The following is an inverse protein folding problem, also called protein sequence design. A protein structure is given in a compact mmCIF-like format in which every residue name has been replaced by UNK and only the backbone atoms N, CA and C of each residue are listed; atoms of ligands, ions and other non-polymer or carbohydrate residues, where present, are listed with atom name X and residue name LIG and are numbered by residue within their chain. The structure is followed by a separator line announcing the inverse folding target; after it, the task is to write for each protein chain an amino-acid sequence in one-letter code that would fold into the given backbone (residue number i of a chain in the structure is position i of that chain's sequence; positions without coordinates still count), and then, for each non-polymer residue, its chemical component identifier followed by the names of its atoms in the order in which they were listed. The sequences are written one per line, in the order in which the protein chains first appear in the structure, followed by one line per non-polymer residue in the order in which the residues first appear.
data_IF_374141652124
#
_entry.id   IF_374141652124
#
_cell.length_a   1.000
_cell.length_b   1.000
_cell.length_c   1.000
_cell.angle_alpha   90.00
_cell.angle_beta   90.00
_cell.angle_gamma   90.00
#
_symmetry.space_group_name_H-M   'P 1'
#
loop_
_entity.id
_entity.type
_entity.pdbx_description
1 polymer ?
#
# COMPACT_ATOMS: atom_id res chain seq x y z
N UNK A 1 -33.65 8.39 19.22
CA UNK A 1 -33.09 8.18 17.97
C UNK A 1 -31.66 6.92 18.28
N UNK A 2 -31.88 6.06 17.25
CA UNK A 2 -31.30 4.77 17.68
C UNK A 2 -29.83 4.24 17.12
N UNK A 3 -29.79 3.71 18.74
CA UNK A 3 -28.13 2.92 19.25
C UNK A 3 -27.99 2.26 18.21
N UNK A 4 -28.60 1.85 17.19
CA UNK A 4 -28.49 0.60 15.88
C UNK A 4 -27.71 2.03 14.84
N UNK A 5 -28.40 3.11 14.47
CA UNK A 5 -27.67 4.09 13.56
C UNK A 5 -26.55 4.16 13.84
N UNK A 6 -25.67 4.73 15.01
CA UNK A 6 -24.63 4.74 15.33
C UNK A 6 -23.60 3.76 15.24
N UNK A 7 -24.12 2.37 15.25
CA UNK A 7 -23.55 1.25 15.33
C UNK A 7 -22.96 1.47 13.55
N UNK A 8 -24.31 0.86 12.54
CA UNK A 8 -24.08 1.44 11.50
C UNK A 8 -22.72 2.06 10.87
N UNK A 9 -22.85 3.56 11.15
CA UNK A 9 -22.39 4.74 11.07
C UNK A 9 -20.94 4.60 11.32
N UNK A 10 -20.54 3.82 12.91
CA UNK A 10 -19.15 3.44 13.24
C UNK A 10 -18.44 2.10 12.24
N UNK A 11 -19.10 1.22 11.98
CA UNK A 11 -18.98 0.32 11.34
C UNK A 11 -18.26 0.56 9.74
N UNK A 12 -19.68 1.83 8.87
CA UNK A 12 -18.73 2.33 8.58
C UNK A 12 -17.44 3.17 7.97
N UNK A 13 -17.68 3.82 9.26
CA UNK A 13 -16.48 4.49 9.02
C UNK A 13 -15.18 3.84 9.25
N UNK A 14 -15.78 3.04 9.96
CA UNK A 14 -13.92 1.99 10.45
C UNK A 14 -13.74 0.86 8.87
N UNK A 15 -14.58 0.50 8.16
CA UNK A 15 -14.04 0.28 7.01
C UNK A 15 -13.26 0.60 6.00
N UNK A 16 -13.91 2.25 6.22
CA UNK A 16 -13.15 3.09 5.47
C UNK A 16 -11.87 3.55 5.82
N UNK A 17 -11.68 3.55 7.34
CA UNK A 17 -10.39 3.71 7.64
C UNK A 17 -9.70 3.15 7.53
N UNK A 18 -9.91 1.79 7.64
CA UNK A 18 -8.90 0.32 7.70
C UNK A 18 -8.09 0.00 6.34
N UNK A 19 -8.12 0.32 4.96
CA UNK A 19 -7.64 0.61 4.05
C UNK A 19 -6.36 1.81 3.76
N UNK A 20 -7.12 2.81 4.23
CA UNK A 20 -6.45 4.06 4.03
C UNK A 20 -4.94 4.40 5.32
N UNK A 21 -5.38 2.89 6.52
CA UNK A 21 -4.19 3.06 7.59
C UNK A 21 -3.22 1.70 6.66
N UNK A 22 -3.65 0.66 6.40
CA UNK A 22 -2.70 -0.06 5.37
C UNK A 22 -2.31 0.69 4.44
N UNK A 23 -2.77 1.38 3.57
CA UNK A 23 -1.97 2.39 2.59
C UNK A 23 -0.70 2.85 3.22
N UNK A 24 -0.76 3.61 4.05
CA UNK A 24 -0.26 4.70 4.99
C UNK A 24 1.04 3.74 5.30
N UNK A 25 0.78 2.74 6.44
CA UNK A 25 1.94 1.82 6.86
C UNK A 25 2.57 1.41 5.63
N UNK A 26 1.89 1.06 4.45
CA UNK A 26 2.88 0.48 3.10
C UNK A 26 3.60 1.62 2.36
N UNK A 27 3.25 2.63 2.59
CA UNK A 27 3.65 3.50 1.96
C UNK A 27 4.69 4.17 2.96
N UNK A 28 5.14 4.28 4.06
CA UNK A 28 6.32 4.45 5.11
C UNK A 28 7.28 3.24 4.86
N UNK A 29 6.78 2.03 4.68
CA UNK A 29 7.19 0.88 4.69
C UNK A 29 8.55 0.76 3.55
N UNK A 30 7.55 1.14 2.47
CA UNK A 30 8.06 0.90 0.74
C UNK A 30 9.21 1.92 1.20
N UNK A 31 8.64 3.47 1.52
CA UNK A 31 9.61 5.00 1.43
C UNK A 31 11.41 4.14 2.22
N UNK A 32 10.97 3.46 2.77
CA UNK A 32 11.73 3.01 4.15
C UNK A 32 12.92 2.22 3.50
N UNK A 33 12.24 1.27 2.32
CA UNK A 33 12.76 -0.02 1.74
C UNK A 33 13.85 0.45 0.39
N UNK A 34 13.46 1.60 0.17
CA UNK A 34 13.98 2.07 -0.99
C UNK A 34 15.60 1.94 -0.94
N UNK A 35 16.26 1.46 -1.74
CA UNK A 35 17.90 1.53 -1.50
C UNK A 35 18.31 2.89 -2.30
N UNK A 36 19.34 3.05 -2.13
CA UNK A 36 20.42 4.42 -2.72
C UNK A 36 21.69 4.21 -2.76
N UNK A 37 22.48 4.81 -3.41
CA UNK A 37 23.69 4.85 -3.43
C UNK A 37 24.41 4.95 -2.09
N UNK A 38 25.21 4.62 -1.14
CA UNK A 38 25.66 5.66 -0.06
C UNK A 38 26.64 6.46 -0.67
N UNK A 39 27.00 7.37 0.08
CA UNK A 39 28.40 8.10 -0.08
C UNK A 39 29.75 6.94 -0.03
N UNK A 40 30.01 6.01 0.83
CA UNK A 40 30.89 5.42 1.43
C UNK A 40 31.54 4.30 0.02
N UNK A 41 30.05 3.97 -0.75
CA UNK A 41 29.91 3.56 -1.58
C UNK A 41 30.85 3.96 -3.24
N UNK A 42 30.18 5.82 -2.93
CA UNK A 42 31.05 6.31 -4.27
C UNK A 42 32.63 6.26 -3.97
N UNK A 43 32.60 6.79 -2.65
CA UNK A 43 34.73 7.30 -2.26
C UNK A 43 35.45 5.68 -2.66
N UNK A 44 34.32 4.51 -2.82
CA UNK A 44 35.45 3.13 -3.22
C UNK A 44 35.34 3.25 -4.72
N UNK A 45 34.67 4.00 -5.39
CA UNK A 45 34.80 3.10 -6.86
C UNK A 45 35.48 4.24 -7.72
N UNK A 46 36.62 2.83 -8.05
CA UNK A 46 38.05 3.21 -8.89
C UNK A 46 37.84 3.11 -10.50
N UNK A 47 36.72 2.94 -11.01
CA UNK A 47 36.27 3.04 -12.24
C UNK A 47 35.17 3.77 -12.71
N UNK A 48 34.52 4.48 -13.67
CA UNK A 48 33.31 4.92 -13.87
C UNK A 48 32.34 3.86 -14.40
N UNK A 49 32.80 2.31 -15.13
CA UNK A 49 31.87 1.39 -15.68
C UNK A 49 31.12 0.89 -13.70
N UNK A 50 32.17 1.18 -12.62
CA UNK A 50 31.46 0.35 -11.57
C UNK A 50 30.39 1.17 -10.93
N UNK A 51 30.33 2.73 -11.34
CA UNK A 51 29.08 3.64 -10.86
C UNK A 51 27.83 2.79 -11.63
N UNK A 52 28.18 2.93 -13.43
CA UNK A 52 27.12 2.31 -14.11
C UNK A 52 26.38 0.80 -13.80
N UNK A 53 27.36 0.21 -13.38
CA UNK A 53 27.15 -1.19 -12.94
C UNK A 53 26.20 -1.14 -11.46
N UNK A 54 26.46 -0.53 -10.66
CA UNK A 54 26.07 -0.09 -9.68
C UNK A 54 24.23 0.60 -9.24
N UNK A 55 24.38 1.50 -10.35
CA UNK A 55 22.97 2.03 -10.72
C UNK A 55 21.99 1.35 -11.47
N UNK A 56 22.94 0.29 -12.16
CA UNK A 56 21.72 -1.22 -12.29
C UNK A 56 21.24 -2.07 -11.76
N UNK A 57 22.07 -2.43 -10.51
CA UNK A 57 21.86 -2.76 -9.31
C UNK A 57 20.92 -2.40 -8.61
N UNK A 58 20.77 -1.11 -8.51
CA UNK A 58 20.04 -0.22 -7.39
C UNK A 58 18.43 -0.09 -8.40
N UNK A 59 18.57 0.14 -9.86
CA UNK A 59 17.34 0.26 -11.02
C UNK A 59 16.48 -1.35 -10.51
N UNK A 60 17.36 -1.93 -10.51
CA UNK A 60 16.81 -3.67 -10.28
C UNK A 60 16.00 -3.92 -9.03
N UNK A 61 16.89 -3.70 -7.96
CA UNK A 61 16.66 -3.69 -6.44
C UNK A 61 15.08 -3.07 -6.46
N UNK A 62 15.30 -1.50 -6.64
CA UNK A 62 14.48 -0.77 -6.57
C UNK A 62 12.97 -0.96 -7.53
N UNK A 63 13.15 -1.86 -8.54
CA UNK A 63 11.92 -2.12 -9.47
C UNK A 63 11.15 -3.07 -8.86
N UNK A 64 12.22 -3.81 -8.33
CA UNK A 64 11.55 -4.90 -7.66
C UNK A 64 10.60 -4.48 -6.15
N UNK A 65 11.03 -3.90 -5.42
CA UNK A 65 10.29 -3.18 -4.49
C UNK A 65 9.17 -2.53 -5.24
N UNK A 66 9.67 -1.37 -6.19
CA UNK A 66 8.39 -0.72 -6.44
C UNK A 66 6.77 -2.13 -6.90
N UNK A 67 7.24 -2.59 -8.23
CA UNK A 67 6.37 -3.92 -8.13
C UNK A 67 5.37 -4.41 -6.95
N UNK A 68 6.78 -4.64 -6.05
CA UNK A 68 5.88 -5.72 -4.56
C UNK A 68 4.75 -4.43 -3.99
N UNK A 69 5.64 -2.90 -4.14
CA UNK A 69 4.88 -2.14 -3.53
C UNK A 69 3.09 -2.01 -4.21
N UNK A 70 3.40 -2.08 -5.81
CA UNK A 70 1.89 -1.97 -6.71
C UNK A 70 1.28 -3.04 -6.10
N UNK A 71 1.85 -4.43 -5.71
CA UNK A 71 0.95 -5.87 -5.61
C UNK A 71 0.78 -5.52 -4.43
N UNK A 72 0.89 -5.18 -3.70
CA UNK A 72 0.34 -5.08 -1.83
C UNK A 72 -0.76 -3.85 -1.94
N UNK A 73 -0.49 -3.23 -3.37
CA UNK A 73 -1.37 -1.56 -3.10
C UNK A 73 -2.89 -2.37 -3.57
N UNK A 74 -2.95 -3.18 -4.34
CA UNK A 74 -3.48 -3.88 -5.17
C UNK A 74 -4.59 -4.43 -4.33
N UNK A 75 -3.62 -5.30 -3.42
CA UNK A 75 -4.78 -6.48 -2.46
C UNK A 75 -5.36 -5.71 -1.59
N UNK A 76 -4.89 -4.41 -1.59
CA UNK A 76 -5.44 -3.64 -0.40
C UNK A 76 -6.68 -2.58 -0.88
N UNK A 77 -6.55 -2.50 -1.89
CA UNK A 77 -7.80 -1.82 -2.89
C UNK A 77 -8.98 -2.90 -2.69
N UNK A 78 -8.14 -4.16 -3.54
CA UNK A 78 -9.26 -5.05 -3.44
C UNK A 78 -10.04 -5.55 -2.45
N UNK A 79 -9.45 -6.20 -1.45
CA UNK A 79 -9.84 -6.33 -0.32
C UNK A 79 -11.53 -5.10 0.17
N UNK A 80 -10.65 -3.92 0.12
CA UNK A 80 -11.53 -2.85 0.40
C UNK A 80 -13.10 -2.40 -0.70
N UNK A 81 -12.80 -2.86 -2.05
CA UNK A 81 -13.92 -2.75 -2.89
C UNK A 81 -14.72 -4.14 -2.65
N UNK A 82 -14.12 -5.60 -2.08
CA UNK A 82 -14.90 -6.27 -2.03
C UNK A 82 -15.78 -5.96 -0.59
N UNK A 83 -15.23 -5.84 0.51
CA UNK A 83 -16.07 -5.41 1.83
C UNK A 83 -16.98 -4.30 1.58
N UNK A 84 -16.80 -3.39 0.67
CA UNK A 84 -17.91 -2.43 0.21
C UNK A 84 -19.01 -3.23 -0.26
N UNK A 85 -18.78 -4.03 -1.60
CA UNK A 85 -19.62 -4.44 -2.32
C UNK A 85 -20.14 -5.79 -1.39
N UNK A 86 -19.96 -6.12 0.24
CA UNK A 86 -20.49 -6.61 0.71
C UNK A 86 -21.86 -6.15 1.62
N UNK A 87 -21.36 -4.61 2.32
CA UNK A 87 -21.92 -3.89 2.23
C UNK A 87 -23.17 -3.22 1.74
N UNK A 88 -22.96 -3.15 0.50
CA UNK A 88 -23.99 -2.90 -0.37
C UNK A 88 -25.02 -3.40 -0.87
N UNK A 89 -24.67 -5.06 -1.21
CA UNK A 89 -25.49 -6.15 -0.92
C UNK A 89 -26.76 -6.32 0.15
N UNK A 90 -25.74 -6.02 1.66
CA UNK A 90 -26.96 -6.32 3.07
C UNK A 90 -27.49 -5.55 3.01
N UNK A 91 -26.98 -4.02 2.42
CA UNK A 91 -28.06 -2.67 2.49
C UNK A 91 -29.30 -3.20 1.97
N UNK A 92 -29.14 -3.71 0.39
CA UNK A 92 -30.35 -4.01 -0.75
C UNK A 92 -31.02 -4.90 0.11
N UNK A 93 -30.68 -6.22 0.29
CA UNK A 93 -31.38 -6.99 0.76
C UNK A 93 -32.41 -6.11 2.43
N UNK A 94 -31.93 -5.37 2.90
CA UNK A 94 -33.10 -4.76 4.25
C UNK A 94 -33.99 -3.68 3.43
N UNK A 95 -33.68 -3.35 2.45
CA UNK A 95 -34.87 -2.50 1.59
C UNK A 95 -35.82 -3.37 0.85
N UNK A 96 -35.39 -4.64 0.86
CA UNK A 96 -36.40 -5.66 -0.25
C UNK A 96 -37.03 -6.31 0.73
N UNK A 97 -37.03 -6.22 2.33
CA UNK A 97 -38.01 -7.20 3.10
C UNK A 97 -38.51 -6.16 3.58
#
# INVERSE_FOLDING_TARGET
MNQEYFERVSNLAKKVQEPLKEMAELNIKTLQSFSYLKPEEITNVKKPEQLFEKQIELAVENGHKALDYMKQSFQIYEKAMLSFLEEAKKAEKAVKK
#
